data_IF_190335206155
#
_entry.id   IF_190335206155
#
_cell.length_a   1.000
_cell.length_b   1.000
_cell.length_c   1.000
_cell.angle_alpha   90.00
_cell.angle_beta   90.00
_cell.angle_gamma   90.00
#
_symmetry.space_group_name_H-M   'P 1'
#
loop_
_entity.id
_entity.type
_entity.pdbx_description
1 polymer ?
#
# COMPACT_ATOMS: atom_id res chain seq x y z
N UNK A 1 2.93 -6.35 -22.47
CA UNK A 1 2.52 -6.38 -20.74
C UNK A 1 3.07 -6.80 -20.12
N UNK A 2 3.98 -7.69 -20.30
CA UNK A 2 4.95 -8.83 -19.52
C UNK A 2 6.23 -7.52 -18.99
N UNK A 3 6.61 -6.62 -19.47
CA UNK A 3 7.51 -6.01 -18.84
C UNK A 3 7.00 -5.01 -17.78
N UNK A 4 6.38 -5.05 -17.88
CA UNK A 4 5.36 -3.87 -16.91
C UNK A 4 5.24 -4.89 -15.61
N UNK A 5 4.72 -6.26 -15.75
CA UNK A 5 5.00 -7.81 -14.52
C UNK A 5 5.61 -7.81 -13.80
N UNK A 6 7.03 -7.83 -14.89
CA UNK A 6 8.27 -8.22 -14.25
C UNK A 6 8.54 -6.53 -13.21
N UNK A 7 8.64 -6.08 -13.74
CA UNK A 7 9.06 -4.75 -13.20
C UNK A 7 8.18 -4.33 -11.61
N UNK A 8 6.65 -4.82 -11.86
CA UNK A 8 5.83 -4.74 -10.13
C UNK A 8 6.31 -5.81 -9.57
N UNK A 9 6.67 -7.01 -9.84
CA UNK A 9 7.22 -7.87 -8.96
C UNK A 9 8.84 -7.35 -8.58
N UNK A 10 9.62 -7.01 -9.27
CA UNK A 10 10.58 -6.80 -9.06
C UNK A 10 10.48 -5.23 -7.74
N UNK A 11 10.25 -4.30 -8.05
CA UNK A 11 9.95 -3.48 -6.92
C UNK A 11 9.52 -3.76 -6.04
N UNK A 12 8.33 -4.69 -5.84
CA UNK A 12 7.62 -5.09 -4.34
C UNK A 12 8.28 -6.06 -3.85
N UNK A 13 9.22 -7.07 -4.50
CA UNK A 13 9.46 -8.24 -3.45
C UNK A 13 11.48 -8.26 -3.76
N UNK A 14 12.08 -7.52 -4.29
CA UNK A 14 13.62 -7.43 -3.99
C UNK A 14 14.46 -6.14 -3.85
N UNK A 15 13.37 -4.53 -4.27
CA UNK A 15 13.94 -3.73 -4.03
C UNK A 15 14.00 -3.18 -2.61
N UNK A 16 14.85 -3.04 -1.87
CA UNK A 16 14.42 -2.28 0.02
C UNK A 16 14.35 -0.81 -0.56
N UNK A 17 13.66 -0.39 0.42
CA UNK A 17 13.33 1.12 0.19
C UNK A 17 14.06 2.08 1.65
N UNK A 18 14.53 2.48 1.63
CA UNK A 18 14.70 3.44 3.08
C UNK A 18 13.77 4.22 3.35
N UNK A 19 12.83 4.89 3.43
CA UNK A 19 11.61 4.90 3.55
C UNK A 19 10.98 3.80 4.63
N UNK A 20 10.93 2.31 4.03
CA UNK A 20 10.51 1.74 4.82
C UNK A 20 11.42 1.36 5.18
N UNK A 21 11.93 1.34 6.01
CA UNK A 21 13.35 1.32 7.08
C UNK A 21 14.13 -0.08 6.72
N UNK A 22 14.83 0.41 5.10
CA UNK A 22 15.80 -0.82 4.31
C UNK A 22 14.74 -2.11 3.99
N UNK A 23 13.55 -2.11 3.53
CA UNK A 23 12.60 -3.47 3.57
C UNK A 23 11.98 -3.17 2.01
N UNK A 24 11.63 -4.31 1.42
CA UNK A 24 10.61 -4.44 0.52
C UNK A 24 9.44 -3.78 0.99
N UNK A 25 8.53 -3.55 -0.49
CA UNK A 25 7.30 -3.48 0.07
C UNK A 25 6.04 -4.30 0.39
N UNK A 26 7.02 -5.71 0.34
CA UNK A 26 5.48 -6.73 0.35
C UNK A 26 6.33 -7.25 2.09
N UNK A 27 7.91 -6.91 2.41
CA UNK A 27 8.46 -7.72 4.02
C UNK A 27 7.48 -6.42 4.52
N UNK A 28 7.30 -4.79 4.49
CA UNK A 28 6.87 -3.88 5.18
C UNK A 28 5.03 -4.31 5.66
N UNK A 29 4.72 -4.83 4.42
CA UNK A 29 3.08 -5.32 4.29
C UNK A 29 2.96 -6.49 5.27
N UNK A 30 4.02 -7.25 4.97
CA UNK A 30 3.93 -8.77 6.05
C UNK A 30 4.02 -8.11 7.86
N UNK A 31 4.93 -6.91 7.81
CA UNK A 31 5.36 -6.75 9.10
C UNK A 31 4.23 -6.02 9.51
N UNK A 32 3.59 -4.93 8.84
CA UNK A 32 2.36 -4.30 9.33
C UNK A 32 0.74 -5.88 9.38
N UNK A 33 1.12 -6.49 9.12
CA UNK A 33 -0.05 -7.48 8.85
C UNK A 33 -0.06 -8.03 10.53
N UNK A 34 1.25 -8.55 10.75
CA UNK A 34 2.01 -9.34 12.18
C UNK A 34 1.11 -8.34 13.21
N UNK A 35 1.95 -6.82 13.17
CA UNK A 35 1.43 -5.66 14.04
C UNK A 35 -0.23 -5.96 14.47
N UNK A 36 -0.89 -5.61 13.06
CA UNK A 36 -2.27 -5.60 13.19
C UNK A 36 -3.04 -7.17 13.69
N UNK A 37 -2.14 -7.86 12.87
CA UNK A 37 -3.61 -9.37 13.19
C UNK A 37 -2.49 -9.63 14.51
N UNK A 38 -1.99 -8.89 15.80
CA UNK A 38 -2.24 -9.42 16.73
C UNK A 38 -3.40 -8.96 17.59
N UNK A 39 -4.24 -8.10 16.78
CA UNK A 39 -5.69 -7.79 17.65
C UNK A 39 -6.95 -8.44 17.32
N UNK A 40 -7.63 -9.43 16.95
CA UNK A 40 -8.52 -10.55 16.23
C UNK A 40 -9.62 -9.91 16.47
N UNK A 41 -9.98 -8.59 17.18
CA UNK A 41 -11.45 -8.07 17.42
C UNK A 41 -11.41 -6.61 17.16
N UNK A 42 -10.50 -5.77 16.75
CA UNK A 42 -10.83 -4.42 16.43
C UNK A 42 -10.97 -4.14 14.94
N UNK A 43 -11.53 -4.65 13.88
CA UNK A 43 -12.23 -4.17 12.59
C UNK A 43 -13.28 -3.18 13.11
N UNK A 44 -12.77 -2.18 13.49
CA UNK A 44 -14.22 -1.27 12.93
C UNK A 44 -14.84 -1.49 11.72
N UNK A 45 -15.75 -1.07 11.48
CA UNK A 45 -16.40 -1.38 10.31
C UNK A 45 -16.31 0.02 9.33
N UNK A 46 -15.09 -0.40 8.01
CA UNK A 46 -14.62 1.17 7.09
C UNK A 46 -16.12 2.52 7.02
N UNK A 47 -15.76 3.03 7.77
CA UNK A 47 -16.48 4.19 7.67
C UNK A 47 -15.19 4.66 6.34
N UNK A 48 -15.50 4.77 5.20
CA UNK A 48 -15.34 5.28 3.59
C UNK A 48 -14.73 6.65 3.70
N UNK A 49 -13.41 6.70 3.96
CA UNK A 49 -12.63 7.98 3.74
C UNK A 49 -13.27 8.44 2.73
N UNK A 50 -14.50 9.55 3.09
CA UNK A 50 -14.68 9.95 1.62
C UNK A 50 -13.85 10.64 1.07
N UNK A 51 -12.98 10.74 0.40
CA UNK A 51 -11.98 11.65 0.10
C UNK A 51 -12.58 12.24 -0.99
N UNK A 52 -12.40 13.82 -0.73
CA UNK A 52 -13.14 14.58 -1.50
C UNK A 52 -12.55 14.51 -3.29
N UNK A 53 -13.22 14.37 -3.65
CA UNK A 53 -12.65 13.91 -5.61
C UNK A 53 -12.30 15.34 -5.93
N UNK A 54 -11.08 16.06 -5.91
CA UNK A 54 -11.25 17.48 -6.22
C UNK A 54 -11.34 17.44 -8.15
N UNK A 55 -12.77 16.80 -8.16
CA UNK A 55 -12.98 17.11 -9.85
C UNK A 55 -12.96 18.92 -9.79
N UNK A 56 -11.86 19.38 -9.75
CA UNK A 56 -11.79 20.43 -10.35
C UNK A 56 -11.69 20.22 -12.05
N UNK A 57 -13.06 21.04 -12.19
CA UNK A 57 -13.54 21.24 -12.96
C UNK A 57 -12.16 22.33 -14.42
N UNK A 58 -11.83 22.09 -14.83
CA UNK A 58 -10.93 22.95 -15.62
C UNK A 58 -11.92 23.59 -17.03
N UNK A 59 -12.56 25.05 -16.29
CA UNK A 59 -13.17 25.73 -17.21
C UNK A 59 -12.14 25.81 -18.38
N UNK A 60 -12.80 26.17 -19.80
CA UNK A 60 -12.46 25.89 -20.96
C UNK A 60 -12.42 27.64 -20.82
#
# INVERSE_FOLDING_TARGET
>A
RRKLALWRYDYNTVRPHSSLGNQTPQQARRALEQFEGSAPGALAPDGEAEYPNPTCRLSL
#
